data_IF_527753246064
#
_entry.id   IF_527753246064
#
_cell.length_a   1.000
_cell.length_b   1.000
_cell.length_c   1.000
_cell.angle_alpha   90.00
_cell.angle_beta   90.00
_cell.angle_gamma   90.00
#
_symmetry.space_group_name_H-M   'P 1'
#
loop_
_entity.id
_entity.type
_entity.pdbx_description
1 polymer ?
#
# COMPACT_ATOMS: atom_id res chain seq x y z
N UNK A 1 8.61 -11.29 -10.82
CA UNK A 1 7.22 -12.02 -9.79
C UNK A 1 7.79 -13.13 -9.45
N UNK A 2 7.35 -13.81 -8.08
CA UNK A 2 7.85 -15.52 -8.10
C UNK A 2 6.70 -16.62 -8.73
N UNK A 3 5.66 -15.92 -9.40
CA UNK A 3 4.94 -16.63 -10.11
C UNK A 3 5.57 -16.81 -11.59
N UNK A 4 5.43 -18.13 -12.04
CA UNK A 4 6.17 -18.47 -13.23
C UNK A 4 5.09 -17.73 -14.38
N UNK A 5 5.92 -17.86 -15.47
CA UNK A 5 5.72 -16.65 -16.52
C UNK A 5 5.21 -15.55 -16.39
N UNK A 6 5.72 -15.00 -15.53
CA UNK A 6 5.32 -13.28 -14.59
C UNK A 6 6.64 -12.31 -14.88
N UNK A 7 6.54 -11.65 -15.78
CA UNK A 7 7.97 -10.77 -16.13
C UNK A 7 8.10 -9.50 -15.37
N UNK A 8 6.56 -9.23 -14.54
CA UNK A 8 6.65 -8.38 -13.65
C UNK A 8 7.71 -7.86 -12.64
N UNK A 9 8.27 -7.06 -12.36
CA UNK A 9 8.65 -6.79 -11.35
C UNK A 9 8.12 -7.20 -9.74
N UNK A 10 9.02 -7.91 -8.90
CA UNK A 10 8.03 -8.06 -8.12
C UNK A 10 8.06 -6.41 -6.58
N UNK A 11 6.91 -6.39 -5.81
CA UNK A 11 6.67 -5.22 -5.43
C UNK A 11 6.71 -6.15 -3.84
N UNK A 12 6.38 -6.81 -3.32
CA UNK A 12 6.46 -7.52 -2.04
C UNK A 12 5.88 -8.70 -1.87
N UNK A 13 6.30 -9.48 -0.88
CA UNK A 13 6.19 -11.17 -0.60
C UNK A 13 7.08 -11.99 -1.97
N UNK A 14 7.82 -11.25 -2.81
CA UNK A 14 8.43 -11.68 -4.10
C UNK A 14 6.99 -11.83 -5.02
N UNK A 15 5.83 -11.21 -5.21
CA UNK A 15 5.36 -11.34 -6.12
C UNK A 15 4.98 -9.66 -6.71
N UNK A 16 3.96 -9.75 -8.13
CA UNK A 16 4.08 -8.38 -8.47
C UNK A 16 2.41 -7.99 -8.14
N UNK A 17 1.84 -6.45 -8.15
CA UNK A 17 0.73 -5.97 -7.94
C UNK A 17 -0.58 -6.94 -8.41
N UNK A 18 -0.30 -7.66 -9.55
CA UNK A 18 -1.40 -8.41 -10.04
C UNK A 18 -1.56 -9.61 -9.38
N UNK A 19 -0.21 -10.24 -8.44
CA UNK A 19 -0.39 -11.61 -8.25
C UNK A 19 -0.29 -11.54 -6.46
N UNK A 20 -0.33 -10.25 -6.23
CA UNK A 20 -0.37 -10.43 -4.55
C UNK A 20 0.63 -9.56 -3.90
N UNK A 21 1.43 -9.15 -4.47
CA UNK A 21 2.66 -7.99 -4.29
C UNK A 21 2.53 -6.46 -3.23
N UNK A 22 1.05 -6.98 -2.88
CA UNK A 22 0.43 -5.44 -2.69
C UNK A 22 -0.21 -5.91 -1.06
N UNK A 23 -0.15 -5.48 -0.24
CA UNK A 23 -0.78 -5.34 1.40
C UNK A 23 -2.23 -4.62 1.07
N UNK A 24 -3.27 -5.61 1.84
CA UNK A 24 -4.52 -4.76 2.31
C UNK A 24 -4.62 -3.76 3.27
N UNK A 25 -5.37 -3.17 3.30
CA UNK A 25 -5.43 -1.88 4.41
C UNK A 25 -5.94 -3.05 6.32
N UNK A 26 -4.99 -2.55 7.60
CA UNK A 26 -4.88 -3.01 8.98
C UNK A 26 -6.31 -2.43 8.88
N UNK A 27 -6.91 -1.95 8.58
CA UNK A 27 -8.29 -1.19 8.83
C UNK A 27 -9.25 -2.38 9.26
N UNK A 28 -10.00 -2.67 10.60
CA UNK A 28 -10.89 -3.40 10.88
C UNK A 28 -11.40 -4.54 9.92
N UNK A 29 -10.51 -4.97 8.92
CA UNK A 29 -11.43 -6.34 8.05
C UNK A 29 -12.60 -6.20 7.53
N UNK A 30 -12.86 -4.68 6.92
CA UNK A 30 -14.43 -4.19 5.82
C UNK A 30 -13.77 -3.72 4.98
N UNK A 31 -11.86 -3.00 5.64
CA UNK A 31 -11.22 -2.56 4.27
C UNK A 31 -11.04 -3.41 3.43
N UNK A 32 -11.47 -3.44 2.49
CA UNK A 32 -10.71 -4.02 0.93
C UNK A 32 -9.76 -3.38 0.12
N UNK A 33 -9.74 -2.24 0.33
CA UNK A 33 -8.42 -1.38 0.01
C UNK A 33 -7.55 -1.40 -0.31
N UNK A 34 -6.29 -1.37 -0.72
CA UNK A 34 -4.65 -1.55 -1.23
C UNK A 34 -4.07 -0.55 0.14
N UNK A 35 -3.72 -1.25 0.92
CA UNK A 35 -2.68 -0.25 1.62
C UNK A 35 -1.74 0.36 0.95
N UNK A 36 -1.16 2.12 0.94
CA UNK A 36 -0.41 2.70 0.30
C UNK A 36 0.85 3.00 0.91
N UNK A 37 0.47 3.20 2.38
CA UNK A 37 1.61 3.72 3.02
C UNK A 37 0.89 3.09 4.81
N UNK A 38 2.15 2.72 5.66
CA UNK A 38 2.25 2.08 6.89
C UNK A 38 0.99 1.28 7.74
N UNK A 39 0.67 0.15 6.13
CA UNK A 39 -0.58 -0.67 6.37
C UNK A 39 -1.92 -0.58 6.13
N UNK A 40 -1.99 0.80 5.84
CA UNK A 40 -3.48 1.88 5.51
C UNK A 40 -3.53 1.85 4.18
N UNK A 41 -4.74 2.65 3.56
CA UNK A 41 -5.23 2.64 2.65
C UNK A 41 -5.34 4.42 2.78
N UNK A 42 -5.52 5.07 1.65
CA UNK A 42 -5.41 6.12 1.78
C UNK A 42 -6.67 6.71 2.75
N UNK A 43 -7.59 6.13 2.96
CA UNK A 43 -8.68 6.63 4.06
C UNK A 43 -8.45 6.31 4.76
N UNK A 44 -7.35 5.76 5.64
CA UNK A 44 -7.69 5.06 6.60
C UNK A 44 -5.73 5.29 7.33
N UNK A 45 -5.28 6.75 6.39
CA UNK A 45 -3.88 6.76 7.09
C UNK A 45 -3.01 6.62 6.47
N UNK A 46 -3.00 5.66 5.20
CA UNK A 46 -2.15 4.98 4.35
C UNK A 46 -1.28 6.34 3.65
N UNK A 47 -1.41 7.64 4.21
CA UNK A 47 -0.99 9.15 3.43
C UNK A 47 0.78 9.12 4.18
N UNK A 48 1.09 10.17 3.66
CA UNK A 48 2.44 11.13 4.43
C UNK A 48 1.90 12.23 4.79
N UNK A 49 2.16 12.84 6.32
CA UNK A 49 1.69 14.16 6.04
C UNK A 49 2.81 15.40 6.00
N UNK A 50 2.67 16.56 5.78
CA UNK A 50 3.80 16.83 5.47
C UNK A 50 4.22 17.62 7.01
N UNK A 51 5.80 17.48 7.31
CA UNK A 51 6.27 17.72 8.19
C UNK A 51 6.39 19.21 8.05
N UNK A 52 5.86 20.37 7.36
CA UNK A 52 6.53 22.17 7.55
C UNK A 52 5.66 22.39 8.32
N UNK A 53 6.42 23.48 9.02
CA UNK A 53 5.26 24.04 10.56
C UNK A 53 4.31 24.61 9.59
N UNK A 54 3.41 24.07 10.53
CA UNK A 54 1.99 24.87 10.02
C UNK A 54 1.41 24.16 9.01
N UNK A 55 1.79 23.06 8.22
CA UNK A 55 1.16 22.57 6.93
C UNK A 55 0.71 21.15 7.50
N UNK A 56 -0.63 20.76 7.13
CA UNK A 56 -1.43 19.55 7.81
C UNK A 56 -1.88 18.99 6.38
N UNK A 57 -1.59 19.26 5.24
CA UNK A 57 -1.60 18.90 3.99
C UNK A 57 -1.14 17.32 4.21
N UNK A 58 -2.02 16.20 3.47
CA UNK A 58 -1.68 14.85 2.73
C UNK A 58 -0.50 15.17 1.82
N UNK A 59 0.67 14.58 1.96
CA UNK A 59 1.61 14.60 0.55
C UNK A 59 1.04 13.38 -0.08
#
# INVERSE_FOLDING_TARGET
>A
CLLSDCTNTAQANGFCYAHGGYQVCYALGYCTNTAQANGFCYAHGGYQVCYALGCNRRA
#
